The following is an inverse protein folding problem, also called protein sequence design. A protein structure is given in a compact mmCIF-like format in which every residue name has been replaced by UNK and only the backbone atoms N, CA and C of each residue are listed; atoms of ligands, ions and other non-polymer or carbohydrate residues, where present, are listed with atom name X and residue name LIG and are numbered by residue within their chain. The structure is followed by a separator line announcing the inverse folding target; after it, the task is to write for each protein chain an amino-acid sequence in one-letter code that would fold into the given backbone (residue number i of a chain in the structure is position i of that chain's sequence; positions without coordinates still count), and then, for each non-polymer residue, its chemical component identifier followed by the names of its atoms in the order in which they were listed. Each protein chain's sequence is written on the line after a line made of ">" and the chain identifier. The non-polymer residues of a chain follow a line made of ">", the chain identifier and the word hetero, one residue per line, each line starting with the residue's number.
data_IF_211169996470
#
_entry.id   IF_211169996470
#
_cell.length_a   1.000
_cell.length_b   1.000
_cell.length_c   1.000
_cell.angle_alpha   90.00
_cell.angle_beta   90.00
_cell.angle_gamma   90.00
#
_symmetry.space_group_name_H-M   'P 1'
#
loop_
_entity.id
_entity.type
_entity.pdbx_description
1 polymer ?
#
# COMPACT_ATOMS: atom_id res chain seq x y z
N UNK A 1 26.14 0.59 -0.16
CA UNK A 1 25.63 0.42 1.55
C UNK A 1 24.19 1.48 1.43
N UNK A 2 24.34 2.58 0.95
CA UNK A 2 23.02 3.93 0.73
C UNK A 2 22.42 3.24 0.07
N UNK A 3 22.78 2.58 -1.16
CA UNK A 3 21.51 2.36 -2.37
C UNK A 3 20.92 1.37 -2.02
N UNK A 4 21.01 0.16 -1.37
CA UNK A 4 19.98 -0.54 -0.81
C UNK A 4 18.91 -0.29 0.12
N UNK A 5 19.45 0.91 0.84
CA UNK A 5 18.91 1.74 1.87
C UNK A 5 17.50 2.23 1.25
N UNK A 6 18.53 2.97 0.37
CA UNK A 6 16.93 4.25 -0.62
C UNK A 6 15.90 2.90 -0.82
N UNK A 7 16.55 2.27 -1.93
CA UNK A 7 15.50 1.07 -2.37
C UNK A 7 14.73 0.52 -1.62
N UNK A 8 14.44 0.48 -0.43
CA UNK A 8 14.17 -0.08 0.64
C UNK A 8 13.09 0.62 1.26
N UNK A 9 13.45 1.82 1.78
CA UNK A 9 12.66 2.69 2.13
C UNK A 9 12.16 3.44 0.76
N UNK A 10 12.00 3.64 -0.49
CA UNK A 10 11.47 3.99 -1.83
C UNK A 10 10.29 2.81 -1.35
N UNK A 11 10.50 1.71 -2.03
CA UNK A 11 9.40 0.18 -1.58
C UNK A 11 8.34 0.13 -0.19
N UNK A 12 8.86 0.59 0.62
CA UNK A 12 8.03 1.30 1.71
C UNK A 12 7.09 2.26 1.72
N UNK A 13 7.95 3.29 1.18
CA UNK A 13 6.61 4.42 0.88
C UNK A 13 5.52 4.20 -0.35
N UNK A 14 6.12 3.27 -1.59
CA UNK A 14 5.47 3.20 -2.65
C UNK A 14 4.24 2.15 -1.83
N UNK A 15 4.77 1.23 -1.09
CA UNK A 15 3.73 0.24 -0.53
C UNK A 15 2.53 1.17 0.39
N UNK A 16 2.89 2.07 1.08
CA UNK A 16 2.55 2.80 2.20
C UNK A 16 1.69 3.62 1.54
N UNK A 17 1.83 4.45 0.35
CA UNK A 17 1.23 5.25 -0.24
C UNK A 17 -0.35 4.48 -1.24
N UNK A 18 -0.23 3.22 -1.69
CA UNK A 18 -1.24 2.00 -2.09
C UNK A 18 -1.80 1.90 -0.61
N UNK A 19 -1.46 1.75 0.16
CA UNK A 19 -2.25 1.52 1.49
C UNK A 19 -3.22 2.86 1.61
N UNK A 20 -2.57 3.99 1.94
CA UNK A 20 -3.45 4.91 1.83
C UNK A 20 -4.61 5.19 0.82
N UNK A 21 -4.75 4.73 -0.09
CA UNK A 21 -4.99 4.79 -1.62
C UNK A 21 -6.28 4.28 -1.16
N UNK A 22 -5.92 3.37 -0.77
CA UNK A 22 -6.82 2.18 -0.25
C UNK A 22 -8.22 2.56 0.82
N UNK A 23 -7.34 3.26 1.83
CA UNK A 23 -8.42 3.74 2.74
C UNK A 23 -9.06 5.31 2.51
N UNK A 24 -8.37 5.28 1.81
CA UNK A 24 -8.69 7.42 0.81
C UNK A 24 -10.23 6.70 -0.22
N UNK A 25 -10.07 5.59 -0.83
CA UNK A 25 -11.23 5.15 -1.40
C UNK A 25 -12.48 4.84 -0.50
N UNK A 26 -12.03 4.08 0.18
CA UNK A 26 -13.23 3.30 1.55
C UNK A 26 -14.37 4.31 2.09
N UNK A 27 -13.15 5.49 2.44
CA UNK A 27 -13.72 6.68 3.02
C UNK A 27 -14.64 7.43 2.62
N UNK A 28 -14.07 7.92 1.00
CA UNK A 28 -14.66 8.37 -0.12
C UNK A 28 -16.51 7.67 -0.38
N UNK A 29 -16.39 6.22 -0.22
CA UNK A 29 -17.49 5.49 -0.54
C UNK A 29 -18.03 4.97 0.49
N UNK A 30 -17.41 5.27 1.59
CA UNK A 30 -18.22 4.87 2.82
C UNK A 30 -20.15 5.09 3.00
N UNK A 31 -20.66 6.26 2.66
CA UNK A 31 -21.88 6.10 2.47
C UNK A 31 -22.82 5.32 0.91
N UNK A 32 -21.70 4.74 0.14
CA UNK A 32 -22.22 4.16 -0.98
C UNK A 32 -22.99 2.62 -0.67
N UNK A 33 -24.37 2.39 -0.96
CA UNK A 33 -24.68 0.83 -0.35
C UNK A 33 -24.21 0.01 -1.14
N UNK A 34 -24.05 -1.13 -0.66
CA UNK A 34 -23.26 -1.86 -1.49
C UNK A 34 -22.33 -2.14 -2.44
N UNK A 35 -21.63 -1.09 -1.47
CA UNK A 35 -19.94 -0.78 -1.42
C UNK A 35 -19.44 -1.78 -0.61
N UNK A 36 -18.50 -2.74 -0.94
CA UNK A 36 -17.52 -3.36 0.00
C UNK A 36 -16.20 -2.69 0.14
N UNK A 37 -15.64 -2.38 1.63
CA UNK A 37 -14.22 -2.16 1.54
C UNK A 37 -13.27 -3.28 1.17
N UNK A 38 -12.39 -2.15 0.82
CA UNK A 38 -11.03 -3.27 -0.03
C UNK A 38 -10.07 -3.09 1.00
N UNK A 39 -9.09 -4.12 0.83
CA UNK A 39 -8.16 -3.98 2.26
C UNK A 39 -6.49 -4.27 1.42
N UNK A 40 -5.78 -3.48 1.73
CA UNK A 40 -4.53 -3.41 1.17
C UNK A 40 -3.68 -5.02 1.76
N UNK A 41 -2.95 -5.39 1.28
CA UNK A 41 -1.99 -6.50 1.82
C UNK A 41 -1.15 -6.39 1.10
N UNK A 42 -0.11 -5.78 2.19
CA UNK A 42 1.72 -5.66 1.94
C UNK A 42 2.02 -7.32 2.21
N UNK A 43 2.84 -7.22 1.35
CA UNK A 43 3.91 -8.15 1.48
C UNK A 43 5.38 -7.95 1.30
N UNK A 44 6.56 -8.53 2.11
CA UNK A 44 7.85 -8.39 1.57
C UNK A 44 8.02 -8.58 0.30
N UNK A 45 8.61 -8.06 -0.81
CA UNK A 45 9.17 -8.48 -1.90
C UNK A 45 9.99 -9.24 -1.45
N UNK A 46 10.24 -11.05 -0.91
CA UNK A 46 10.85 -11.84 -0.62
C UNK A 46 11.71 -11.84 -1.43
N UNK A 47 13.09 -11.51 -1.68
CA UNK A 47 14.02 -10.59 -2.34
C UNK A 47 14.49 -11.96 -3.28
N UNK A 48 14.33 -11.63 -4.43
CA UNK A 48 14.69 -12.94 -5.39
C UNK A 48 15.71 -13.62 -5.27
N UNK A 49 15.33 -14.78 -5.26
CA UNK A 49 16.73 -15.75 -5.09
C UNK A 49 17.28 -16.33 -6.34
#
# INVERSE_FOLDING_TARGET
>A
MSNSLINTAMSGLNAAQVALSTVSNNISNYNVAGYNRQTAILAQNGGMA
#
